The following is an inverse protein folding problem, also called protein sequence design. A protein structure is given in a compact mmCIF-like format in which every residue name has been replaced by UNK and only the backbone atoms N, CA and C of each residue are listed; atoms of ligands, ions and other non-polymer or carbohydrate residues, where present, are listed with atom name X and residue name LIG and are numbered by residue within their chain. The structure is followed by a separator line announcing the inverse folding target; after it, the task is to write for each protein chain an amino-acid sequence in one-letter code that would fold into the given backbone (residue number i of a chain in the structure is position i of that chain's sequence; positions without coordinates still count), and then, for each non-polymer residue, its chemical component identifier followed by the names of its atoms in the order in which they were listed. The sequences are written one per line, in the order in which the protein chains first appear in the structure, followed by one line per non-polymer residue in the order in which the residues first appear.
data_IF_437153097627
#
_entry.id   IF_437153097627
#
_cell.length_a   1.000
_cell.length_b   1.000
_cell.length_c   1.000
_cell.angle_alpha   90.00
_cell.angle_beta   90.00
_cell.angle_gamma   90.00
#
_symmetry.space_group_name_H-M   'P 1'
#
loop_
_entity.id
_entity.type
_entity.pdbx_description
1 polymer ?
#
# COMPACT_ATOMS: atom_id res chain seq x y z
N UNK A 1 -23.29 34.52 0.73
CA UNK A 1 -22.54 35.56 1.10
C UNK A 1 -21.57 36.31 1.94
N UNK A 2 -20.50 35.66 2.45
CA UNK A 2 -19.73 35.31 3.23
C UNK A 2 -18.44 35.29 1.83
N UNK A 3 -18.33 34.47 1.01
CA UNK A 3 -17.45 33.83 0.30
C UNK A 3 -17.61 35.19 -0.64
N UNK A 4 -18.47 36.46 -1.40
CA UNK A 4 -18.30 36.83 -2.05
C UNK A 4 -17.40 38.57 -1.59
N UNK A 5 -17.91 38.57 -0.11
CA UNK A 5 -17.72 39.56 0.71
C UNK A 5 -15.69 39.22 0.92
N UNK A 6 -15.43 38.21 1.16
CA UNK A 6 -13.69 37.94 1.79
C UNK A 6 -12.88 38.04 0.34
N UNK A 7 -13.47 38.06 -1.24
CA UNK A 7 -13.08 37.98 -2.48
C UNK A 7 -12.91 39.40 -2.76
N UNK A 8 -13.67 40.38 -2.43
CA UNK A 8 -13.54 41.79 -2.33
C UNK A 8 -12.63 42.63 -1.33
N UNK A 9 -12.20 42.09 -0.49
CA UNK A 9 -10.98 42.61 0.43
C UNK A 9 -9.58 42.29 0.18
N UNK A 10 -9.91 41.12 -0.48
CA UNK A 10 -8.71 40.50 -0.48
C UNK A 10 -8.05 41.13 -2.02
N UNK A 11 -8.78 41.28 -2.56
CA UNK A 11 -8.68 41.65 -4.49
C UNK A 11 -8.33 43.51 -4.03
N UNK A 12 -9.01 44.27 -2.85
CA UNK A 12 -8.58 45.51 -2.66
C UNK A 12 -7.18 46.09 -2.03
N UNK A 13 -6.66 44.37 -1.34
CA UNK A 13 -5.59 44.25 -0.92
C UNK A 13 -4.55 44.07 -1.80
N UNK A 14 -4.70 43.23 -2.90
CA UNK A 14 -4.22 42.93 -3.93
C UNK A 14 -3.82 44.34 -4.80
N UNK A 15 -4.70 44.77 -5.22
CA UNK A 15 -4.56 46.15 -5.89
C UNK A 15 -3.39 46.70 -4.94
N UNK A 16 -3.85 47.43 -3.97
CA UNK A 16 -3.24 47.57 -3.09
C UNK A 16 -1.58 47.87 -2.71
N UNK A 17 -1.10 46.18 -2.90
CA UNK A 17 0.27 46.09 -3.19
C UNK A 17 0.88 46.13 -4.55
N UNK A 18 -0.25 45.81 -5.19
CA UNK A 18 0.56 46.38 -6.78
C UNK A 18 0.88 47.32 -7.01
N UNK A 19 -0.17 48.63 -6.51
CA UNK A 19 0.30 49.98 -7.00
C UNK A 19 1.00 50.54 -5.96
N UNK A 20 1.53 49.75 -4.97
CA UNK A 20 2.28 49.98 -3.65
C UNK A 20 1.12 51.97 -3.11
N UNK A 21 -0.12 51.59 -3.24
CA UNK A 21 -1.07 52.20 -2.59
C UNK A 21 -0.92 52.01 -1.10
N UNK A 22 -1.79 52.97 -0.18
CA UNK A 22 -1.56 53.06 1.13
C UNK A 22 -3.15 52.87 1.48
N UNK A 23 -3.97 51.66 1.87
CA UNK A 23 -5.21 51.53 2.00
C UNK A 23 -5.61 51.22 3.24
N UNK A 24 -6.65 51.56 4.44
CA UNK A 24 -7.02 51.38 6.01
C UNK A 24 -8.00 50.35 5.60
N UNK A 25 -7.79 49.15 6.45
CA UNK A 25 -8.15 48.18 7.13
C UNK A 25 -8.34 48.28 8.47
N UNK A 26 -9.38 47.67 8.89
CA UNK A 26 -9.63 47.64 10.40
C UNK A 26 -8.83 46.27 10.74
N UNK A 27 -9.35 45.38 12.00
CA UNK A 27 -8.34 44.96 12.27
C UNK A 27 -9.46 43.13 11.87
N UNK A 28 -10.72 43.46 12.07
CA UNK A 28 -11.70 42.48 11.24
C UNK A 28 -11.14 42.32 9.69
N UNK A 29 -11.49 42.92 9.07
CA UNK A 29 -10.98 43.16 7.97
C UNK A 29 -9.33 42.62 7.55
N UNK A 30 -8.18 42.71 8.55
CA UNK A 30 -7.19 42.21 8.36
C UNK A 30 -6.86 40.54 8.56
N UNK A 31 -7.79 40.20 9.51
CA UNK A 31 -8.14 38.81 9.99
C UNK A 31 -8.54 38.18 8.53
N UNK A 32 -9.55 38.43 8.17
CA UNK A 32 -10.51 37.86 7.00
C UNK A 32 -9.21 37.67 5.90
N UNK A 33 -8.71 39.02 5.13
CA UNK A 33 -7.38 38.61 4.13
C UNK A 33 -6.63 37.86 4.42
N UNK A 34 -5.58 37.58 5.84
CA UNK A 34 -4.69 37.09 6.63
C UNK A 34 -5.37 35.74 6.63
N UNK A 35 -6.44 35.30 7.40
CA UNK A 35 -7.03 33.61 7.04
C UNK A 35 -7.15 33.19 5.45
N UNK A 36 -7.81 33.91 4.80
CA UNK A 36 -7.80 33.70 3.82
C UNK A 36 -6.63 33.24 2.78
N UNK A 37 -5.15 34.09 2.76
CA UNK A 37 -4.38 33.21 2.23
C UNK A 37 -3.16 32.28 2.90
N UNK A 38 -3.88 31.94 4.52
CA UNK A 38 -3.77 31.12 5.33
C UNK A 38 -3.72 29.85 4.80
N UNK A 39 -5.89 29.75 4.62
CA UNK A 39 -6.15 28.79 3.99
C UNK A 39 -6.10 28.35 2.60
N UNK A 40 -4.80 29.06 1.76
CA UNK A 40 -4.80 28.74 -0.03
C UNK A 40 -2.92 28.22 0.59
N UNK A 41 -2.59 28.53 1.80
CA UNK A 41 -1.29 28.13 1.97
C UNK A 41 -0.32 29.14 1.32
N UNK A 42 -0.64 30.06 1.41
CA UNK A 42 0.50 31.19 0.15
C UNK A 42 0.14 32.33 1.44
N UNK A 43 1.74 31.70 2.48
CA UNK A 43 1.90 31.83 3.68
C UNK A 43 2.99 33.37 3.14
N UNK A 44 3.52 33.54 2.20
CA UNK A 44 4.10 35.01 2.07
C UNK A 44 3.21 36.36 1.79
N UNK A 45 1.94 36.11 0.67
CA UNK A 45 0.57 36.86 0.84
C UNK A 45 0.17 37.35 2.58
N UNK A 46 -0.03 36.00 3.35
CA UNK A 46 -0.40 36.21 4.46
C UNK A 46 0.48 37.49 5.49
N UNK A 47 2.07 37.40 5.57
CA UNK A 47 3.02 37.32 6.04
C UNK A 47 2.58 39.28 5.44
N UNK A 48 2.64 39.57 4.15
CA UNK A 48 2.14 40.71 3.83
C UNK A 48 0.99 41.43 4.63
N UNK A 49 -0.10 40.74 4.61
CA UNK A 49 -0.62 40.97 5.35
C UNK A 49 -0.64 41.71 6.70
N UNK A 50 -0.15 40.48 7.26
CA UNK A 50 0.12 40.73 8.74
C UNK A 50 1.19 41.78 9.29
N UNK A 51 2.61 41.92 8.70
CA UNK A 51 3.33 43.20 8.45
C UNK A 51 2.28 44.55 8.16
N UNK A 52 1.58 44.58 7.13
CA UNK A 52 0.88 45.82 6.31
C UNK A 52 0.15 46.09 8.01
N UNK A 53 -0.78 44.66 8.82
CA UNK A 53 -1.60 45.10 9.81
C UNK A 53 -1.12 45.33 10.88
N UNK A 54 0.22 45.25 11.50
CA UNK A 54 0.88 45.63 12.38
C UNK A 54 1.53 46.49 11.98
N UNK A 55 1.26 47.85 11.28
CA UNK A 55 1.78 49.38 10.73
C UNK A 55 0.46 49.51 11.23
N UNK A 56 -0.34 48.93 10.72
CA UNK A 56 -2.03 50.07 10.60
C UNK A 56 -2.05 49.55 12.49
N UNK A 57 -1.99 48.80 13.07
CA UNK A 57 -2.66 48.59 14.63
C UNK A 57 -0.93 47.62 15.04
N UNK A 58 -0.14 48.60 15.32
CA UNK A 58 0.76 48.14 16.07
C UNK A 58 0.88 47.13 17.51
N UNK A 59 -0.29 47.45 17.88
CA UNK A 59 -1.10 46.90 19.73
C UNK A 59 -1.85 46.08 19.49
N UNK A 60 -2.59 45.40 18.15
CA UNK A 60 -3.06 44.52 18.12
C UNK A 60 -2.95 43.30 18.37
N UNK A 61 -3.61 42.40 19.39
CA UNK A 61 -2.94 41.50 20.17
C UNK A 61 -3.40 39.93 19.03
N UNK A 62 -4.50 40.76 18.42
CA UNK A 62 -4.87 39.47 16.93
C UNK A 62 -4.13 39.11 16.44
N UNK A 63 -3.67 40.44 15.45
CA UNK A 63 -2.77 40.46 14.46
C UNK A 63 -1.71 39.63 14.58
N UNK A 64 -1.12 40.07 15.98
CA UNK A 64 0.01 39.65 16.70
C UNK A 64 -0.09 37.82 16.52
N UNK A 65 -1.21 37.32 16.74
CA UNK A 65 -1.01 35.96 17.37
C UNK A 65 -1.40 35.36 15.56
N UNK A 66 -1.96 36.31 14.93
CA UNK A 66 -1.87 35.96 13.23
C UNK A 66 -0.47 35.75 12.59
N UNK A 67 0.40 36.45 13.33
CA UNK A 67 1.81 36.39 12.96
C UNK A 67 2.32 35.62 13.37
N UNK A 68 2.34 34.75 14.81
CA UNK A 68 3.14 33.84 15.30
C UNK A 68 2.25 32.72 15.09
N UNK A 69 0.95 32.74 14.16
CA UNK A 69 0.52 31.48 13.17
C UNK A 69 1.51 31.46 11.89
N UNK A 70 1.59 32.56 10.95
CA UNK A 70 2.22 32.10 10.16
C UNK A 70 4.32 31.85 10.29
N UNK A 71 4.75 32.50 11.44
CA UNK A 71 5.56 32.10 11.84
C UNK A 71 5.73 30.69 11.74
N UNK A 72 4.93 29.93 12.41
CA UNK A 72 4.64 28.29 12.82
C UNK A 72 4.24 27.75 11.44
N UNK A 73 3.86 28.17 10.06
CA UNK A 73 3.69 27.72 8.99
C UNK A 73 5.38 27.77 8.22
N UNK A 74 5.79 29.05 8.61
CA UNK A 74 7.07 29.03 8.14
C UNK A 74 8.09 28.34 8.66
N UNK A 75 7.93 27.36 9.38
CA UNK A 75 8.96 26.40 10.38
C UNK A 75 9.74 27.33 11.18
N UNK A 76 9.55 28.82 10.85
CA UNK A 76 10.47 30.14 12.00
C UNK A 76 10.29 29.95 13.79
N UNK A 77 10.74 28.87 14.16
CA UNK A 77 10.53 28.27 15.32
C UNK A 77 11.21 29.48 16.27
N UNK A 78 12.18 30.01 15.98
CA UNK A 78 13.21 30.91 16.82
C UNK A 78 12.53 32.32 17.29
N UNK A 79 11.98 32.71 15.69
CA UNK A 79 11.16 33.94 16.12
C UNK A 79 10.09 33.95 16.67
N UNK A 80 8.97 32.75 16.64
CA UNK A 80 7.93 32.30 17.01
C UNK A 80 8.01 32.17 18.80
N UNK A 81 9.23 31.46 19.14
CA UNK A 81 9.65 31.28 20.42
C UNK A 81 10.20 33.01 21.21
N UNK A 82 10.53 33.76 20.62
CA UNK A 82 11.14 35.28 20.60
C UNK A 82 9.14 35.53 21.15
N UNK A 83 8.47 35.79 20.42
CA UNK A 83 7.25 36.07 20.34
C UNK A 83 5.88 35.69 21.37
N UNK A 84 6.29 34.38 21.51
CA UNK A 84 5.39 33.62 22.17
C UNK A 84 5.82 34.33 23.39
N UNK A 85 7.31 34.36 24.12
CA UNK A 85 7.73 34.89 25.21
C UNK A 85 7.31 36.07 25.54
N UNK A 86 7.22 37.04 24.46
CA UNK A 86 6.37 38.32 24.36
C UNK A 86 5.01 38.21 24.72
N UNK A 87 4.44 37.80 24.13
CA UNK A 87 3.13 37.43 24.49
C UNK A 87 2.18 36.95 25.84
N UNK A 88 2.96 36.19 26.16
CA UNK A 88 3.39 34.75 27.14
C UNK A 88 2.60 35.51 28.62
N UNK A 89 2.77 36.87 28.83
CA UNK A 89 2.52 37.69 30.03
C UNK A 89 0.84 38.23 30.20
N UNK A 90 0.48 38.70 28.82
CA UNK A 90 -0.64 38.78 28.61
C UNK A 90 -1.87 38.16 28.13
N UNK A 91 -1.48 36.99 27.07
CA UNK A 91 -2.46 36.42 26.88
C UNK A 91 -2.51 34.97 27.17
N UNK A 92 -2.57 34.61 28.37
CA UNK A 92 -2.49 33.56 28.98
C UNK A 92 -4.56 32.83 28.84
N UNK A 93 -4.49 33.48 28.48
CA UNK A 93 -6.92 33.94 28.54
C UNK A 93 -7.00 34.08 27.35
N UNK A 94 -6.50 33.96 26.36
CA UNK A 94 -7.01 33.78 24.98
C UNK A 94 -6.52 32.74 24.54
N UNK A 95 -7.34 31.96 23.54
CA UNK A 95 -7.65 30.86 23.24
C UNK A 95 -6.75 30.79 21.80
N UNK A 96 -6.75 31.07 21.24
CA UNK A 96 -5.89 31.28 19.77
C UNK A 96 -4.52 31.65 19.84
N UNK A 97 -4.05 32.36 20.86
CA UNK A 97 -2.80 32.44 21.52
C UNK A 97 -2.85 30.96 22.02
N UNK A 98 -2.96 30.04 23.08
CA UNK A 98 -2.58 28.78 23.29
C UNK A 98 -3.28 27.88 22.28
N UNK A 99 -3.63 28.12 21.41
CA UNK A 99 -3.12 27.40 20.11
C UNK A 99 -2.11 26.85 19.29
N UNK A 100 -2.08 28.32 19.23
CA UNK A 100 -0.62 28.37 18.53
C UNK A 100 0.50 28.02 19.53
N UNK A 101 0.76 27.88 20.77
CA UNK A 101 1.54 27.94 21.61
C UNK A 101 1.73 26.84 21.78
N UNK A 102 0.77 25.73 21.39
CA UNK A 102 0.16 24.02 21.87
C UNK A 102 1.19 23.78 20.10
N UNK A 103 0.87 24.08 19.24
CA UNK A 103 1.05 24.02 17.91
C UNK A 103 2.83 23.96 17.78
N UNK A 104 3.16 25.61 18.35
CA UNK A 104 4.92 25.47 18.91
C UNK A 104 5.24 24.12 19.61
N UNK A 105 4.72 23.78 20.00
CA UNK A 105 5.53 22.70 21.20
C UNK A 105 5.19 21.40 20.36
N UNK A 106 3.63 20.79 19.74
CA UNK A 106 3.77 19.51 18.60
C UNK A 106 4.85 19.97 17.19
N UNK A 107 5.21 20.88 16.81
CA UNK A 107 6.31 21.18 15.59
C UNK A 107 7.38 20.68 16.13
N UNK A 108 7.46 21.04 17.27
CA UNK A 108 8.77 21.00 18.06
C UNK A 108 9.10 18.86 18.57
N UNK A 109 8.17 18.45 18.37
CA UNK A 109 8.04 17.13 19.24
C UNK A 109 7.73 16.72 20.40
N UNK A 110 7.06 18.11 20.98
CA UNK A 110 6.68 17.65 22.00
C UNK A 110 5.52 17.92 22.64
N UNK A 111 4.76 16.53 22.52
CA UNK A 111 3.46 16.08 22.32
C UNK A 111 2.81 16.52 23.76
N UNK A 112 3.25 16.18 24.69
CA UNK A 112 3.11 16.41 25.71
C UNK A 112 2.86 17.26 26.80
N UNK A 113 3.95 18.75 26.30
CA UNK A 113 3.21 19.89 26.33
C UNK A 113 2.69 20.64 25.46
N UNK A 114 2.29 20.38 24.58
CA UNK A 114 1.09 20.38 23.59
C UNK A 114 -0.31 20.41 24.17
N UNK A 115 -0.37 19.00 24.95
CA UNK A 115 -1.81 18.82 25.40
C UNK A 115 -1.81 19.68 26.75
N UNK A 116 -0.75 19.41 27.37
CA UNK A 116 -1.02 20.62 28.81
C UNK A 116 -1.49 21.73 28.62
N UNK A 117 -1.48 22.70 27.18
CA UNK A 117 -1.52 24.32 26.57
C UNK A 117 -2.93 23.64 26.51
N UNK A 118 -3.32 22.77 25.23
CA UNK A 118 -4.75 22.92 24.90
C UNK A 118 -5.93 22.58 25.68
N UNK A 119 -5.67 21.95 26.75
CA UNK A 119 -6.06 21.54 27.86
C UNK A 119 -6.58 22.81 28.50
N UNK A 120 -5.52 23.45 28.70
CA UNK A 120 -6.05 25.15 28.96
C UNK A 120 -6.73 26.01 28.59
N UNK A 121 -6.47 26.04 26.89
CA UNK A 121 -7.54 26.97 26.43
C UNK A 121 -8.81 25.56 26.39
N UNK A 122 -8.97 24.52 26.49
CA UNK A 122 -10.37 23.75 26.25
C UNK A 122 -11.14 24.49 27.94
N UNK A 123 -10.22 24.96 29.03
CA UNK A 123 -10.98 25.19 29.82
C UNK A 123 -11.79 26.73 30.01
N UNK A 124 -10.82 27.14 28.92
CA UNK A 124 -11.59 28.63 28.64
C UNK A 124 -12.72 28.76 27.92
N UNK A 125 -12.87 27.79 26.71
CA UNK A 125 -14.00 27.59 25.81
C UNK A 125 -14.06 25.83 25.59
N UNK A 126 -15.12 25.60 26.53
CA UNK A 126 -15.58 24.08 26.67
C UNK A 126 -15.94 23.76 24.88
N UNK A 127 -16.43 24.29 24.38
CA UNK A 127 -17.22 23.93 22.50
C UNK A 127 -16.69 24.27 21.38
N UNK A 128 -15.03 23.95 21.91
CA UNK A 128 -14.45 23.71 20.56
C UNK A 128 -14.11 22.29 20.40
N UNK A 129 -14.46 22.03 19.19
CA UNK A 129 -14.43 20.45 18.87
C UNK A 129 -13.05 20.25 18.14
N UNK A 130 -12.42 21.30 18.15
CA UNK A 130 -11.12 21.18 17.31
C UNK A 130 -9.78 21.13 18.18
N UNK A 131 -10.28 21.74 19.53
CA UNK A 131 -9.12 21.27 20.28
C UNK A 131 -9.07 19.68 20.79
N UNK A 132 -10.90 19.51 21.01
CA UNK A 132 -10.53 18.15 21.48
C UNK A 132 -10.03 17.17 20.63
N UNK A 133 -10.33 17.57 19.15
CA UNK A 133 -9.30 16.90 17.77
C UNK A 133 -7.85 16.96 17.92
N UNK A 134 -7.47 18.16 18.36
CA UNK A 134 -5.70 18.43 18.42
C UNK A 134 -5.05 17.48 19.49
N UNK A 135 -6.04 17.66 20.53
CA UNK A 135 -5.73 16.88 21.89
C UNK A 135 -5.90 15.43 21.75
N UNK A 136 -6.63 14.48 20.66
CA UNK A 136 -6.22 13.40 20.71
C UNK A 136 -5.20 13.40 19.41
N UNK A 137 -5.17 13.72 18.45
CA UNK A 137 -3.84 13.90 18.16
C UNK A 137 -2.66 13.56 18.07
N UNK A 138 -2.24 14.34 19.16
CA UNK A 138 -1.27 14.44 20.67
C UNK A 138 -0.99 13.60 20.97
N UNK A 139 -2.18 12.77 21.73
CA UNK A 139 -2.04 11.32 22.09
C UNK A 139 -1.72 10.40 20.75
N UNK A 140 -2.29 10.03 19.32
CA UNK A 140 -1.53 9.61 18.83
C UNK A 140 -0.42 9.37 18.40
N UNK A 141 -0.05 10.83 18.51
CA UNK A 141 1.70 11.10 18.56
C UNK A 141 2.50 10.86 19.64
N UNK A 142 2.15 10.54 20.71
CA UNK A 142 2.30 9.67 22.17
C UNK A 142 2.15 7.94 22.21
N UNK A 143 1.45 7.40 20.75
CA UNK A 143 0.87 5.74 20.81
C UNK A 143 -0.05 5.48 22.22
N UNK A 144 -0.83 6.32 22.49
CA UNK A 144 -1.51 6.41 23.74
C UNK A 144 -3.11 6.54 22.76
N UNK A 145 -3.58 5.51 22.06
CA UNK A 145 -4.78 5.55 21.38
C UNK A 145 -6.13 5.52 22.54
N UNK A 146 -6.01 5.07 23.31
CA UNK A 146 -6.77 5.46 24.70
C UNK A 146 -7.60 6.85 25.29
N UNK A 147 -6.71 7.76 25.33
CA UNK A 147 -6.63 8.44 25.78
C UNK A 147 -7.16 9.75 24.14
N UNK A 148 -6.58 9.49 23.16
CA UNK A 148 -6.78 9.24 21.60
C UNK A 148 -8.33 9.22 21.71
N UNK A 149 -8.81 7.95 21.56
CA UNK A 149 -10.06 7.82 21.82
C UNK A 149 -10.90 8.49 22.11
N UNK A 150 -11.10 8.48 23.93
CA UNK A 150 -12.04 9.91 24.52
C UNK A 150 -11.99 11.18 23.92
N UNK A 151 -11.00 11.70 23.61
CA UNK A 151 -10.77 13.43 22.96
C UNK A 151 -11.60 13.50 21.33
N UNK A 152 -11.40 11.91 20.63
CA UNK A 152 -12.42 11.78 19.30
C UNK A 152 -14.01 11.76 19.80
N UNK A 153 -14.06 11.21 20.51
CA UNK A 153 -15.66 10.85 21.27
C UNK A 153 -15.89 11.87 21.20
N UNK A 154 -15.19 13.00 22.23
CA UNK A 154 -15.86 14.27 22.62
C UNK A 154 -16.12 15.54 22.01
N UNK A 155 -15.22 15.25 20.96
CA UNK A 155 -15.37 16.22 19.85
C UNK A 155 -16.45 15.63 19.02
N UNK A 156 -16.66 14.38 18.80
CA UNK A 156 -18.15 14.00 18.28
C UNK A 156 -19.41 14.59 18.98
N UNK A 157 -19.19 14.72 20.13
CA UNK A 157 -20.45 14.80 20.76
C UNK A 157 -20.80 16.47 20.49
N UNK A 158 -19.87 17.16 20.87
CA UNK A 158 -20.01 18.69 20.26
C UNK A 158 -19.92 18.56 18.81
N UNK A 159 -19.12 18.11 17.70
CA UNK A 159 -19.74 18.17 16.10
C UNK A 159 -20.27 16.99 16.15
N UNK A 160 -21.19 15.81 15.82
CA UNK A 160 -21.80 14.60 15.74
C UNK A 160 -21.32 14.76 13.85
N UNK A 161 -21.25 15.80 13.43
CA UNK A 161 -21.00 15.56 11.89
C UNK A 161 -19.59 15.61 11.79
N UNK A 162 -18.61 15.55 12.46
CA UNK A 162 -16.99 15.79 12.34
C UNK A 162 -16.64 14.31 11.94
N UNK A 163 -16.56 14.23 10.70
CA UNK A 163 -16.22 12.91 10.04
C UNK A 163 -14.31 12.58 10.31
N UNK A 164 -14.05 13.55 10.54
CA UNK A 164 -12.44 13.48 10.90
C UNK A 164 -12.38 12.90 12.53
N UNK A 165 -13.17 13.36 13.39
CA UNK A 165 -13.26 12.86 14.69
C UNK A 165 -13.41 11.21 14.40
N UNK A 166 -15.07 10.65 13.63
CA UNK A 166 -15.15 9.48 13.47
C UNK A 166 -14.17 8.59 13.23
N UNK A 167 -13.50 8.60 11.63
CA UNK A 167 -12.70 7.97 11.15
C UNK A 167 -11.31 7.60 12.48
N UNK A 168 -11.01 8.50 13.20
CA UNK A 168 -9.52 8.34 13.88
C UNK A 168 -10.47 8.06 15.37
N UNK A 169 -11.91 7.87 15.36
CA UNK A 169 -12.08 7.13 16.92
C UNK A 169 -12.42 5.33 16.26
N UNK A 170 -12.51 5.22 15.04
CA UNK A 170 -12.57 3.75 14.36
C UNK A 170 -10.82 3.48 14.16
N UNK A 171 -9.83 4.02 13.85
CA UNK A 171 -8.33 3.58 13.88
C UNK A 171 -8.10 3.77 15.48
N UNK A 172 -8.55 4.27 16.51
CA UNK A 172 -8.25 4.25 18.07
C UNK A 172 -8.94 2.94 18.27
N UNK A 173 -9.92 2.25 17.85
CA UNK A 173 -10.49 1.13 18.44
C UNK A 173 -9.83 -0.24 17.50
N UNK A 174 -9.18 -0.12 16.99
CA UNK A 174 -8.79 -0.71 16.38
C UNK A 174 -7.32 -1.17 16.40
N UNK A 175 -6.80 -0.11 17.44
CA UNK A 175 -5.60 0.04 17.80
C UNK A 175 -5.45 -0.84 19.10
N UNK A 176 -7.20 -0.62 19.52
CA UNK A 176 -6.84 -0.67 21.42
C UNK A 176 -7.53 -2.30 21.46
N UNK A 177 -7.75 -3.37 19.64
CA UNK A 177 -8.20 -4.60 19.89
C UNK A 177 -9.67 -4.80 20.28
N UNK A 178 -10.22 -3.13 20.83
CA UNK A 178 -11.93 -3.03 20.98
C UNK A 178 -13.03 -3.28 19.87
N UNK A 179 -12.86 -4.35 19.18
CA UNK A 179 -13.99 -4.70 17.80
C UNK A 179 -15.04 -4.46 18.32
N UNK A 180 -15.51 -4.66 19.64
CA UNK A 180 -16.99 -5.11 19.98
C UNK A 180 -17.40 -3.59 20.47
N UNK A 181 -16.38 -3.36 20.75
CA UNK A 181 -16.60 -1.54 21.38
C UNK A 181 -17.36 -0.87 20.29
N UNK A 182 -15.73 -0.97 19.16
CA UNK A 182 -16.26 -0.21 17.98
C UNK A 182 -17.67 -0.60 16.78
N UNK A 183 -18.13 -1.12 16.93
CA UNK A 183 -19.47 -1.62 16.22
C UNK A 183 -20.76 -1.36 17.13
N UNK A 184 -20.78 -1.73 18.55
CA UNK A 184 -20.94 -0.98 19.08
C UNK A 184 -21.44 0.62 18.64
N UNK A 185 -20.12 1.39 18.99
CA UNK A 185 -20.10 2.84 19.09
C UNK A 185 -20.38 3.79 17.47
N UNK A 186 -20.47 2.74 16.22
CA UNK A 186 -20.93 2.83 15.64
C UNK A 186 -22.65 2.47 15.13
N UNK A 187 -23.09 1.63 15.62
CA UNK A 187 -24.15 1.12 15.57
C UNK A 187 -25.51 2.51 16.39
N UNK A 188 -25.07 2.78 17.51
CA UNK A 188 -25.48 4.25 18.36
C UNK A 188 -25.26 5.42 17.87
N UNK A 189 -24.13 5.56 17.25
CA UNK A 189 -23.53 6.35 16.03
C UNK A 189 -24.79 6.62 14.71
N UNK A 190 -24.76 5.04 13.77
CA UNK A 190 -25.94 5.25 12.86
C UNK A 190 -27.52 5.41 13.26
N UNK A 191 -27.27 5.16 14.62
CA UNK A 191 -29.07 5.11 14.88
C UNK A 191 -29.30 6.49 14.76
N UNK A 192 -28.31 7.34 15.22
CA UNK A 192 -28.49 8.59 15.09
C UNK A 192 -28.30 9.81 14.15
N UNK A 193 -27.33 9.24 12.78
CA UNK A 193 -26.59 9.78 12.24
C UNK A 193 -26.78 9.01 10.71
N UNK A 194 -28.12 8.52 10.63
CA UNK A 194 -28.21 7.53 9.21
C UNK A 194 -27.56 7.81 7.96
N UNK A 195 -27.63 9.18 7.75
CA UNK A 195 -26.60 9.73 6.51
C UNK A 195 -25.59 9.96 6.23
N UNK A 196 -24.73 9.07 7.04
CA UNK A 196 -23.45 9.62 7.35
C UNK A 196 -22.57 8.90 6.20
N UNK A 197 -21.95 9.18 5.48
CA UNK A 197 -21.03 8.36 4.17
C UNK A 197 -20.10 7.57 5.20
N UNK A 198 -19.59 8.27 5.56
CA UNK A 198 -18.18 7.95 7.01
C UNK A 198 -18.36 6.97 7.87
N UNK A 199 -20.10 6.89 8.16
CA UNK A 199 -20.10 6.01 9.28
C UNK A 199 -20.73 4.40 8.69
N UNK A 200 -21.08 4.69 7.50
CA UNK A 200 -21.35 3.29 6.82
C UNK A 200 -20.39 2.75 5.97
N UNK A 201 -19.24 3.44 5.51
CA UNK A 201 -18.18 3.12 4.75
C UNK A 201 -17.47 2.05 6.01
N UNK A 202 -16.87 2.78 7.03
CA UNK A 202 -16.66 1.94 8.26
C UNK A 202 -17.48 0.93 8.86
N UNK A 203 -18.74 0.87 8.69
CA UNK A 203 -19.46 -0.39 8.97
C UNK A 203 -19.44 -1.29 8.09
N UNK A 204 -19.28 -1.36 6.90
CA UNK A 204 -18.76 -1.65 5.76
C UNK A 204 -17.34 -2.79 5.77
N UNK A 205 -17.01 -1.54 6.17
CA UNK A 205 -14.72 -2.08 6.64
C UNK A 205 -14.61 -2.76 7.26
N UNK A 206 -15.36 -2.49 8.49
CA UNK A 206 -15.42 -3.66 9.65
C UNK A 206 -15.55 -4.63 9.11
N UNK A 207 -16.92 -4.91 9.02
CA UNK A 207 -17.07 -6.47 8.33
C UNK A 207 -16.55 -6.82 7.62
N UNK A 208 -16.00 -6.22 6.45
CA UNK A 208 -15.00 -6.72 5.68
C UNK A 208 -14.05 -7.59 5.92
N UNK A 209 -13.37 -6.71 7.53
CA UNK A 209 -11.92 -7.48 8.19
C UNK A 209 -11.94 -8.45 8.33
N UNK A 210 -13.13 -8.80 9.32
CA UNK A 210 -13.76 -9.70 9.71
C UNK A 210 -14.03 -11.06 8.74
N UNK A 211 -14.10 -10.73 7.65
CA UNK A 211 -14.89 -11.76 6.89
C UNK A 211 -16.00 -11.93 6.70
N UNK A 212 -16.74 -11.34 7.37
CA UNK A 212 -18.20 -11.04 7.53
C UNK A 212 -18.95 -10.47 6.04
N UNK A 213 -19.06 -10.73 4.86
CA UNK A 213 -19.07 -10.52 4.09
C UNK A 213 -20.16 -9.65 3.55
N UNK A 214 -21.68 -10.63 4.26
CA UNK A 214 -22.68 -10.00 3.74
C UNK A 214 -23.16 -8.73 4.54
N UNK A 215 -22.70 -8.76 5.94
CA UNK A 215 -22.95 -7.42 6.72
C UNK A 215 -21.79 -6.35 5.76
N UNK A 216 -20.60 -6.39 5.26
CA UNK A 216 -20.32 -5.46 4.71
C UNK A 216 -20.32 -4.90 3.70
N UNK A 217 -21.42 -6.18 2.92
CA UNK A 217 -22.32 -5.17 1.54
C UNK A 217 -23.20 -4.51 1.97
N UNK A 218 -23.60 -4.70 3.17
CA UNK A 218 -25.34 -3.79 4.00
C UNK A 218 -24.84 -2.35 3.90
N UNK A 219 -23.68 -2.61 4.74
CA UNK A 219 -22.95 -0.99 4.82
C UNK A 219 -22.43 -0.23 3.55
N UNK A 220 -21.81 -0.98 2.75
CA UNK A 220 -21.21 -0.40 1.26
C UNK A 220 -23.04 0.29 0.39
N UNK A 221 -24.26 -1.30 0.50
CA UNK A 221 -25.24 -0.74 -0.11
C UNK A 221 -25.81 0.71 0.54
N UNK A 222 -25.86 0.65 1.52
CA UNK A 222 -26.26 1.65 2.81
C UNK A 222 -25.34 3.47 2.06
N UNK A 223 -24.45 2.93 2.05
CA UNK A 223 -23.52 3.77 1.67
C UNK A 223 -23.27 4.60 0.14
N UNK A 224 -23.84 3.58 -0.80
CA UNK A 224 -23.75 4.02 -1.78
C UNK A 224 -25.28 4.61 -2.12
N UNK A 225 -26.23 4.18 -1.21
CA UNK A 225 -27.45 5.11 -1.80
C UNK A 225 -27.45 6.84 -1.26
N UNK A 226 -26.55 6.52 -0.52
CA UNK A 226 -26.48 8.44 0.12
C UNK A 226 -25.58 8.96 -1.14
N UNK A 227 -24.44 8.20 -1.41
CA UNK A 227 -23.34 9.11 -2.30
C UNK A 227 -23.32 7.75 -3.48
N UNK A 228 -24.06 7.94 -4.53
CA UNK A 228 -23.76 6.79 -5.69
C UNK A 228 -22.19 7.09 -6.43
N UNK A 229 -21.59 8.28 -6.06
CA UNK A 229 -20.15 8.57 -7.03
C UNK A 229 -18.81 8.21 -6.05
N UNK A 230 -19.13 7.27 -5.07
CA UNK A 230 -18.12 6.88 -4.40
C UNK A 230 -18.01 6.02 -5.39
N UNK A 231 -16.29 5.43 -6.06
CA UNK A 231 -16.11 4.55 -7.04
C UNK A 231 -15.41 3.45 -6.14
N UNK A 232 -14.91 3.90 -5.10
CA UNK A 232 -13.96 3.07 -3.95
C UNK A 232 -14.93 1.82 -3.31
N UNK A 233 -15.75 2.65 -2.69
CA UNK A 233 -16.74 1.54 -2.09
C UNK A 233 -17.84 0.43 -3.22
N UNK A 234 -17.76 1.02 -4.25
CA UNK A 234 -17.72 -0.19 -5.20
C UNK A 234 -16.88 -1.25 -5.57
N UNK A 235 -15.61 -0.82 -5.81
CA UNK A 235 -14.40 -1.47 -5.77
C UNK A 235 -14.44 -3.07 -4.52
N UNK A 236 -15.09 -2.12 -2.89
CA UNK A 236 -15.05 -2.88 -1.65
C UNK A 236 -16.26 -4.00 -1.60
N UNK A 237 -17.05 -3.22 -2.66
CA UNK A 237 -18.64 -4.08 -2.26
C UNK A 237 -18.25 -5.10 -3.53
N UNK A 238 -17.91 -4.84 -4.59
CA UNK A 238 -17.57 -6.11 -5.45
C UNK A 238 -16.78 -7.29 -5.09
N UNK A 239 -15.31 -6.46 -4.21
CA UNK A 239 -14.41 -7.84 -3.51
C UNK A 239 -15.28 -8.57 -2.62
N UNK A 240 -16.33 -8.13 -1.91
CA UNK A 240 -16.71 -9.16 -0.69
C UNK A 240 -17.25 -9.87 -1.74
N UNK A 241 -18.51 -9.43 -2.86
CA UNK A 241 -19.06 -10.80 -3.85
C UNK A 241 -18.21 -11.69 -4.13
N UNK A 242 -16.90 -11.41 -5.08
CA UNK A 242 -15.58 -12.03 -4.94
C UNK A 242 -15.34 -13.19 -4.02
N UNK A 243 -15.08 -12.98 -2.95
CA UNK A 243 -14.97 -13.53 -1.51
C UNK A 243 -15.98 -14.32 -0.99
N UNK A 244 -16.91 -14.31 -1.62
CA UNK A 244 -18.00 -15.20 -1.64
C UNK A 244 -18.44 -16.16 -2.57
N UNK A 245 -17.72 -16.09 -3.98
CA UNK A 245 -17.30 -16.42 -4.93
C UNK A 245 -18.75 -16.36 -5.89
N UNK A 246 -19.75 -15.16 -5.35
CA UNK A 246 -20.67 -14.56 -6.49
C UNK A 246 -19.69 -13.77 -7.20
N UNK A 247 -19.42 -14.28 -8.28
CA UNK A 247 -18.98 -13.49 -9.41
C UNK A 247 -19.65 -13.08 -10.32
N UNK A 248 -21.04 -13.40 -10.50
CA UNK A 248 -21.78 -12.62 -11.54
C UNK A 248 -22.09 -11.23 -10.75
N UNK A 249 -22.37 -11.52 -9.55
CA UNK A 249 -23.17 -10.12 -8.81
C UNK A 249 -21.87 -9.34 -8.55
N UNK A 250 -20.43 -9.88 -8.68
CA UNK A 250 -19.20 -8.79 -8.52
C UNK A 250 -18.97 -8.68 -9.99
N UNK A 251 -19.53 -9.39 -11.12
CA UNK A 251 -19.22 -7.98 -12.23
C UNK A 251 -20.65 -7.23 -12.39
N UNK A 252 -21.13 -7.63 -12.12
CA UNK A 252 -22.51 -6.86 -12.14
C UNK A 252 -22.20 -5.21 -11.43
N UNK A 253 -21.55 -5.35 -9.99
CA UNK A 253 -21.08 -4.12 -9.19
C UNK A 253 -19.88 -3.34 -10.14
N UNK A 254 -18.97 -3.94 -10.49
CA UNK A 254 -17.68 -3.26 -11.19
C UNK A 254 -18.41 -3.01 -12.79
N UNK A 255 -19.47 -3.12 -13.24
CA UNK A 255 -20.47 -2.26 -14.43
C UNK A 255 -20.63 -1.36 -14.33
N UNK A 256 -21.62 -1.14 -12.74
CA UNK A 256 -21.84 -0.20 -12.25
C UNK A 256 -20.74 0.73 -12.07
N UNK A 257 -19.66 0.19 -11.77
CA UNK A 257 -18.24 1.53 -11.25
C UNK A 257 -17.17 2.16 -12.56
N UNK A 258 -17.75 1.21 -14.15
CA UNK A 258 -17.36 1.59 -14.97
C UNK A 258 -17.97 2.58 -15.61
N UNK A 259 -19.48 3.05 -15.10
CA UNK A 259 -19.82 4.33 -15.28
C UNK A 259 -19.45 5.51 -15.09
N UNK A 260 -18.61 5.67 -13.62
CA UNK A 260 -18.38 6.67 -12.75
C UNK A 260 -16.77 7.04 -13.34
N UNK A 261 -15.47 5.58 -13.41
CA UNK A 261 -14.38 5.82 -13.60
C UNK A 261 -13.96 6.82 -15.22
N UNK A 262 -12.70 7.15 -14.59
CA UNK A 262 -12.01 7.85 -15.74
C UNK A 262 -10.99 7.12 -16.19
N UNK A 263 -10.65 5.92 -15.65
CA UNK A 263 -9.32 4.93 -16.20
C UNK A 263 -9.74 3.77 -15.42
N UNK A 264 -10.30 2.62 -16.71
CA UNK A 264 -11.05 1.86 -16.50
C UNK A 264 -9.97 0.46 -16.26
N UNK A 265 -8.69 0.49 -16.92
CA UNK A 265 -8.30 -0.75 -16.89
C UNK A 265 -8.22 -1.55 -16.46
N UNK A 266 -8.10 -1.09 -14.78
CA UNK A 266 -8.05 -2.03 -13.62
C UNK A 266 -9.50 -2.63 -13.31
N UNK A 267 -10.48 -2.02 -13.56
CA UNK A 267 -11.74 -2.32 -13.42
C UNK A 267 -12.13 -3.31 -14.53
N UNK A 268 -12.05 -3.40 -15.70
CA UNK A 268 -11.81 -4.37 -17.01
C UNK A 268 -10.84 -5.75 -16.35
N UNK A 269 -10.25 -5.77 -15.96
CA UNK A 269 -9.16 -7.05 -15.34
C UNK A 269 -9.92 -7.45 -14.33
N UNK A 270 -10.32 -7.02 -13.23
CA UNK A 270 -11.22 -7.27 -12.48
C UNK A 270 -12.37 -8.05 -12.69
N UNK A 271 -12.73 -7.19 -13.66
CA UNK A 271 -14.33 -8.21 -14.60
C UNK A 271 -13.74 -9.37 -15.26
N UNK A 272 -12.37 -9.52 -15.64
CA UNK A 272 -11.77 -10.66 -16.77
C UNK A 272 -11.72 -11.43 -15.38
N UNK A 273 -10.63 -11.14 -14.93
CA UNK A 273 -10.85 -12.20 -12.99
C UNK A 273 -11.86 -12.94 -13.10
N UNK A 274 -13.44 -12.25 -12.96
CA UNK A 274 -14.48 -12.89 -12.24
C UNK A 274 -14.88 -13.43 -13.01
N UNK A 275 -14.67 -13.57 -14.69
CA UNK A 275 -15.11 -14.53 -16.30
C UNK A 275 -13.80 -15.95 -15.68
N UNK A 276 -12.63 -15.67 -15.87
CA UNK A 276 -11.59 -16.57 -15.17
C UNK A 276 -12.32 -17.48 -14.36
N UNK A 277 -13.27 -16.72 -13.11
CA UNK A 277 -13.16 -17.62 -11.83
C UNK A 277 -14.89 -18.63 -12.13
N UNK A 278 -15.50 -18.37 -12.98
CA UNK A 278 -16.15 -18.82 -13.86
C UNK A 278 -16.31 -19.29 -15.02
N UNK A 279 -15.39 -20.03 -15.36
CA UNK A 279 -14.84 -20.68 -16.80
C UNK A 279 -15.14 -20.52 -17.67
N UNK A 280 -15.43 -19.18 -18.09
CA UNK A 280 -15.37 -18.51 -19.25
C UNK A 280 -14.23 -17.80 -19.93
N UNK A 281 -13.32 -18.42 -20.22
CA UNK A 281 -11.53 -17.87 -20.68
C UNK A 281 -11.77 -16.73 -21.81
N UNK A 282 -12.48 -17.35 -22.94
CA UNK A 282 -12.84 -16.41 -23.79
C UNK A 282 -13.24 -14.93 -23.31
N UNK A 283 -14.83 -14.84 -22.51
CA UNK A 283 -15.01 -13.79 -21.96
C UNK A 283 -13.80 -12.87 -21.46
N UNK A 284 -12.96 -13.35 -20.51
CA UNK A 284 -12.17 -12.86 -20.20
C UNK A 284 -10.98 -13.19 -20.46
N UNK A 285 -10.50 -13.29 -21.48
CA UNK A 285 -9.79 -13.16 -22.39
C UNK A 285 -10.20 -11.97 -23.01
N UNK A 286 -11.49 -11.46 -23.45
CA UNK A 286 -11.86 -10.09 -23.75
C UNK A 286 -11.46 -9.23 -22.92
N UNK A 287 -12.07 -9.06 -21.67
CA UNK A 287 -12.02 -8.52 -20.74
C UNK A 287 -10.43 -7.49 -20.40
N UNK A 288 -9.34 -8.65 -20.32
CA UNK A 288 -8.17 -8.23 -20.67
C UNK A 288 -7.66 -7.61 -21.02
N UNK A 289 -8.48 -7.70 -23.07
CA UNK A 289 -7.82 -6.82 -24.05
C UNK A 289 -8.50 -5.62 -23.55
N UNK A 290 -9.54 -5.60 -23.29
CA UNK A 290 -10.13 -4.34 -22.78
C UNK A 290 -8.73 -3.49 -22.21
N UNK A 291 -8.79 -4.34 -20.75
CA UNK A 291 -8.00 -3.52 -19.97
C UNK A 291 -6.34 -3.28 -20.66
N UNK A 292 -6.21 -3.91 -21.41
CA UNK A 292 -5.01 -3.31 -22.39
C UNK A 292 -5.16 -2.24 -23.52
N UNK A 293 -5.91 -2.04 -23.68
CA UNK A 293 -7.00 -1.13 -24.85
C UNK A 293 -6.75 0.32 -24.05
N UNK A 294 -7.09 1.03 -22.84
CA UNK A 294 -7.49 1.48 -21.51
C UNK A 294 -5.56 1.85 -21.41
N UNK A 295 -5.45 0.68 -20.90
CA UNK A 295 -3.48 0.87 -20.60
C UNK A 295 -2.35 -0.13 -20.89
N UNK A 296 -1.80 0.09 -22.39
CA UNK A 296 -1.11 -1.14 -22.79
C UNK A 296 0.10 -1.75 -22.15
N UNK A 297 0.21 -0.64 -20.67
CA UNK A 297 1.44 -1.03 -19.74
C UNK A 297 0.73 -1.82 -18.79
N UNK A 298 -0.34 -1.98 -18.62
CA UNK A 298 -0.92 -2.92 -17.59
C UNK A 298 -0.64 -4.48 -17.77
N UNK A 299 0.38 -4.94 -16.71
CA UNK A 299 1.32 -6.09 -16.83
C UNK A 299 0.54 -7.25 -16.30
N UNK A 300 -0.54 -6.90 -15.41
CA UNK A 300 -1.03 -7.75 -14.21
C UNK A 300 -2.51 -8.79 -15.31
N UNK A 301 -3.21 -7.67 -16.56
CA UNK A 301 -3.74 -8.30 -17.66
C UNK A 301 -2.68 -8.82 -18.79
N UNK A 302 -1.75 -8.71 -18.79
CA UNK A 302 -0.94 -9.54 -19.74
C UNK A 302 -0.37 -10.75 -19.07
N UNK A 303 0.20 -11.36 -17.93
CA UNK A 303 -0.06 -12.11 -17.54
C UNK A 303 -1.53 -13.07 -17.06
N UNK A 304 -2.11 -12.63 -16.72
CA UNK A 304 -3.21 -13.46 -17.01
C UNK A 304 -3.65 -14.41 -17.86
N UNK A 305 -3.53 -12.69 -19.49
CA UNK A 305 -3.33 -13.95 -20.94
C UNK A 305 -2.48 -15.09 -21.18
N UNK A 306 -1.57 -14.34 -20.52
CA UNK A 306 -0.42 -15.77 -20.72
C UNK A 306 -1.35 -17.40 -20.03
N UNK A 307 -1.43 -16.90 -18.64
CA UNK A 307 -1.99 -17.84 -18.17
C UNK A 307 -2.76 -18.50 -18.91
N UNK A 308 -4.39 -17.76 -19.38
CA UNK A 308 -4.83 -18.60 -19.97
C UNK A 308 -4.98 -18.94 -21.71
N UNK A 309 -4.30 -18.88 -22.39
CA UNK A 309 -3.52 -18.93 -23.45
C UNK A 309 -2.75 -20.12 -23.34
N UNK A 310 -2.12 -20.41 -22.35
CA UNK A 310 -1.59 -21.99 -22.30
C UNK A 310 -2.55 -22.64 -21.29
N UNK A 311 -3.52 -22.57 -20.82
CA UNK A 311 -4.76 -23.22 -20.87
C UNK A 311 -5.48 -23.70 -21.97
N UNK A 312 -5.33 -22.80 -23.18
CA UNK A 312 -6.16 -22.78 -24.47
C UNK A 312 -5.34 -23.57 -25.64
N UNK A 313 -4.37 -23.74 -25.17
CA UNK A 313 -3.18 -24.35 -25.67
C UNK A 313 -2.37 -23.20 -27.02
N UNK A 314 -2.53 -22.57 -26.78
CA UNK A 314 -1.83 -21.05 -27.25
C UNK A 314 -0.88 -20.91 -26.81
N UNK A 315 0.67 -21.69 -27.02
CA UNK A 315 1.78 -21.61 -26.25
C UNK A 315 2.30 -20.10 -27.05
N UNK A 316 2.72 -19.94 -28.07
CA UNK A 316 3.00 -18.94 -28.57
C UNK A 316 2.83 -17.17 -27.90
N UNK A 317 1.15 -17.13 -27.89
CA UNK A 317 0.73 -16.13 -27.07
C UNK A 317 1.12 -16.27 -25.70
N UNK A 318 0.71 -17.19 -24.90
CA UNK A 318 0.84 -17.45 -23.64
C UNK A 318 2.72 -16.77 -23.29
N UNK A 319 3.68 -16.72 -24.16
CA UNK A 319 4.81 -16.56 -24.43
C UNK A 319 5.09 -15.24 -24.45
N UNK A 320 4.55 -14.49 -25.72
CA UNK A 320 4.54 -13.15 -26.13
C UNK A 320 3.81 -12.64 -24.43
N UNK A 321 2.87 -12.77 -24.15
CA UNK A 321 2.35 -11.42 -22.92
C UNK A 321 2.98 -12.36 -21.94
N UNK A 322 3.61 -13.27 -21.83
CA UNK A 322 4.45 -13.60 -20.29
C UNK A 322 5.76 -12.95 -20.11
N UNK A 323 6.47 -12.56 -21.92
CA UNK A 323 7.91 -11.83 -22.11
C UNK A 323 6.97 -10.25 -21.77
N UNK A 324 6.20 -9.54 -22.14
CA UNK A 324 6.20 -8.75 -22.49
C UNK A 324 5.40 -8.00 -20.14
N UNK A 325 4.82 -8.84 -19.88
CA UNK A 325 4.81 -8.48 -18.68
C UNK A 325 5.70 -8.42 -17.72
N UNK A 326 6.52 -9.34 -18.28
CA UNK A 326 7.74 -9.94 -17.48
C UNK A 326 9.42 -8.17 -17.32
N UNK A 327 8.93 -7.78 -19.12
CA UNK A 327 9.70 -7.04 -19.06
C UNK A 327 9.05 -5.33 -18.67
N UNK A 328 7.90 -5.44 -17.96
CA UNK A 328 7.51 -4.26 -17.76
C UNK A 328 7.75 -4.26 -15.80
N UNK A 329 7.52 -5.73 -15.67
CA UNK A 329 7.84 -5.77 -14.44
C UNK A 329 9.19 -6.67 -14.08
N UNK A 330 10.01 -6.27 -14.12
CA UNK A 330 11.41 -7.26 -14.42
C UNK A 330 11.83 -7.53 -12.91
N UNK A 331 11.21 -6.71 -12.21
CA UNK A 331 11.60 -7.66 -10.54
C UNK A 331 10.67 -8.25 -10.33
N UNK A 332 9.84 -9.00 -10.71
CA UNK A 332 8.64 -10.16 -10.02
C UNK A 332 9.29 -11.42 -10.29
N UNK A 333 9.66 -12.03 -9.39
CA UNK A 333 10.34 -13.09 -9.54
C UNK A 333 9.26 -14.37 -10.38
N UNK A 334 8.16 -14.10 -9.91
CA UNK A 334 6.90 -15.15 -9.94
C UNK A 334 6.75 -15.21 -11.71
N UNK A 335 6.94 -13.53 -12.49
CA UNK A 335 7.17 -14.13 -13.44
C UNK A 335 8.21 -13.64 -14.48
N UNK A 336 9.08 -13.73 -13.83
CA UNK A 336 10.46 -14.82 -14.47
C UNK A 336 10.71 -15.93 -14.03
N UNK A 337 10.46 -16.83 -13.48
CA UNK A 337 9.34 -17.85 -13.11
C UNK A 337 8.95 -18.81 -14.44
N UNK A 338 7.52 -17.70 -14.56
CA UNK A 338 7.12 -18.37 -15.04
C UNK A 338 6.87 -18.59 -16.48
N UNK A 339 7.86 -17.00 -17.03
CA UNK A 339 8.78 -16.76 -18.06
C UNK A 339 9.72 -18.02 -18.33
N UNK A 340 10.64 -18.15 -17.84
CA UNK A 340 11.41 -19.64 -17.65
C UNK A 340 10.80 -20.83 -17.64
N UNK A 341 9.57 -21.15 -17.47
CA UNK A 341 8.93 -22.08 -17.63
C UNK A 341 8.31 -22.41 -18.66
N UNK A 342 7.49 -21.02 -19.33
CA UNK A 342 7.26 -21.35 -20.91
C UNK A 342 8.25 -21.22 -21.69
N UNK A 343 9.42 -20.78 -21.71
CA UNK A 343 10.28 -21.35 -22.68
C UNK A 343 10.91 -22.50 -22.77
N UNK A 344 11.03 -23.07 -21.29
CA UNK A 344 10.91 -24.94 -21.16
C UNK A 344 10.19 -25.61 -22.35
N UNK A 345 8.86 -25.52 -21.69
CA UNK A 345 7.53 -26.14 -22.58
C UNK A 345 7.99 -25.54 -24.09
N UNK A 346 8.31 -24.32 -24.80
CA UNK A 346 8.60 -24.53 -26.04
C UNK A 346 9.55 -24.58 -26.33
N UNK A 347 10.88 -25.59 -25.85
CA UNK A 347 11.79 -25.69 -26.27
C UNK A 347 13.09 -24.80 -26.33
N UNK A 348 12.87 -23.68 -25.80
CA UNK A 348 13.58 -22.55 -25.72
C UNK A 348 14.30 -22.47 -24.80
N UNK A 349 15.05 -23.49 -24.53
CA UNK A 349 15.99 -23.95 -23.19
C UNK A 349 17.05 -22.53 -22.86
N UNK A 350 17.78 -22.08 -24.25
CA UNK A 350 18.77 -20.61 -23.75
C UNK A 350 18.51 -19.59 -23.47
N UNK A 351 17.12 -19.38 -24.06
CA UNK A 351 16.12 -18.03 -23.15
C UNK A 351 15.51 -18.57 -21.80
N UNK A 352 15.18 -19.54 -21.16
CA UNK A 352 15.39 -20.21 -20.15
C UNK A 352 16.06 -19.78 -19.22
N UNK A 353 17.60 -20.07 -19.45
CA UNK A 353 18.26 -19.91 -18.87
C UNK A 353 18.80 -18.40 -18.39
N UNK A 354 18.46 -17.72 -18.61
CA UNK A 354 18.90 -16.24 -18.53
C UNK A 354 17.85 -15.74 -17.46
N UNK A 355 16.37 -16.00 -17.32
CA UNK A 355 15.64 -15.97 -16.62
C UNK A 355 15.69 -17.08 -15.00
N UNK A 356 16.44 -18.54 -15.30
CA UNK A 356 16.60 -19.08 -13.97
C UNK A 356 17.98 -18.32 -13.53
N UNK A 357 18.79 -17.79 -14.27
CA UNK A 357 19.87 -17.39 -13.53
C UNK A 357 19.24 -16.58 -12.66
N UNK A 358 18.43 -15.70 -13.42
CA UNK A 358 18.10 -14.25 -12.11
C UNK A 358 17.20 -15.01 -11.11
N UNK A 359 16.54 -15.74 -11.22
CA UNK A 359 15.55 -16.41 -10.03
C UNK A 359 16.60 -16.95 -8.92
N UNK A 360 18.21 -17.61 -9.50
CA UNK A 360 19.10 -18.37 -8.34
C UNK A 360 19.44 -17.38 -7.44
N UNK A 361 20.14 -15.66 -8.67
CA UNK A 361 20.96 -15.19 -7.94
C UNK A 361 20.02 -13.57 -7.13
N UNK A 362 18.38 -13.92 -7.11
CA UNK A 362 17.81 -12.78 -6.26
C UNK A 362 17.69 -14.02 -5.15
N UNK A 363 16.91 -14.92 -5.21
CA UNK A 363 16.23 -16.60 -4.28
C UNK A 363 17.46 -17.56 -4.10
N UNK A 364 19.25 -17.33 -3.26
CA UNK A 364 19.55 -18.80 -3.22
C UNK A 364 19.41 -19.29 -2.18
N UNK A 365 18.20 -19.23 -1.47
CA UNK A 365 17.22 -20.02 -0.73
C UNK A 365 16.37 -20.94 -1.10
N UNK A 366 15.90 -20.54 -2.76
CA UNK A 366 15.14 -21.70 -2.97
C UNK A 366 15.65 -22.52 -3.99
N UNK A 367 15.66 -23.95 -3.36
CA UNK A 367 16.16 -25.47 -3.98
C UNK A 367 15.66 -25.03 -5.56
N UNK A 368 13.91 -25.18 -5.75
CA UNK A 368 14.17 -25.56 -6.92
C UNK A 368 14.46 -24.47 -8.31
N UNK A 369 14.90 -23.72 -7.91
CA UNK A 369 15.53 -22.57 -8.56
C UNK A 369 16.91 -23.42 -9.13
N UNK A 370 17.75 -23.61 -8.35
CA UNK A 370 18.73 -24.11 -8.48
C UNK A 370 18.31 -25.11 -9.21
N UNK A 371 17.74 -26.16 -8.81
CA UNK A 371 17.48 -27.45 -9.66
C UNK A 371 17.08 -27.42 -10.95
N UNK A 372 16.14 -25.92 -11.52
CA UNK A 372 15.49 -26.10 -12.25
C UNK A 372 16.72 -25.48 -13.42
N UNK A 373 17.37 -24.74 -12.93
CA UNK A 373 18.76 -24.20 -13.88
C UNK A 373 19.79 -25.20 -13.86
N UNK A 374 20.10 -25.79 -13.09
CA UNK A 374 21.15 -27.22 -13.64
C UNK A 374 20.09 -27.81 -14.75
N UNK A 375 19.09 -28.54 -14.48
CA UNK A 375 18.55 -29.69 -15.53
C UNK A 375 18.89 -28.60 -17.08
N UNK A 376 18.48 -27.53 -16.95
CA UNK A 376 18.67 -26.96 -18.28
C UNK A 376 19.81 -26.79 -19.22
N UNK A 377 20.91 -26.12 -18.19
CA UNK A 377 22.55 -26.46 -18.31
C UNK A 377 22.32 -28.09 -19.09
N UNK A 378 22.58 -29.08 -17.73
CA UNK A 378 21.77 -30.83 -18.81
C UNK A 378 21.24 -30.79 -19.87
N UNK A 379 20.34 -29.95 -19.82
CA UNK A 379 19.49 -30.47 -21.52
C UNK A 379 20.03 -30.21 -22.60
N UNK A 380 20.68 -28.48 -22.93
CA UNK A 380 21.30 -27.95 -23.63
C UNK A 380 23.01 -28.19 -24.01
N UNK A 381 23.45 -29.84 -22.68
CA UNK A 381 24.97 -30.10 -23.05
C UNK A 381 26.09 -29.46 -21.75
N UNK A 382 25.66 -28.21 -21.37
CA UNK A 382 26.53 -27.37 -20.85
C UNK A 382 26.80 -27.80 -19.07
N UNK A 383 27.73 -28.98 -19.52
CA UNK A 383 27.76 -30.16 -17.98
C UNK A 383 28.92 -29.60 -17.74
N UNK A 384 29.71 -28.60 -17.68
CA UNK A 384 31.01 -27.71 -17.44
C UNK A 384 30.16 -26.73 -16.45
N UNK A 385 29.41 -25.93 -17.22
CA UNK A 385 28.80 -24.97 -16.32
C UNK A 385 27.82 -25.69 -15.80
N UNK A 386 27.23 -26.74 -15.82
CA UNK A 386 26.24 -27.55 -14.90
C UNK A 386 26.95 -27.46 -13.50
N UNK A 387 28.06 -28.27 -13.80
CA UNK A 387 29.08 -28.31 -12.58
C UNK A 387 29.53 -27.32 -11.24
N UNK A 388 29.45 -25.99 -12.01
CA UNK A 388 30.07 -24.94 -11.24
C UNK A 388 28.73 -24.72 -10.53
N UNK A 389 27.82 -24.38 -10.85
CA UNK A 389 26.52 -24.48 -10.60
C UNK A 389 26.19 -24.89 -9.57
N UNK A 390 26.34 -26.27 -9.59
CA UNK A 390 25.78 -27.59 -8.58
C UNK A 390 26.19 -27.43 -7.25
N UNK A 391 27.67 -27.04 -8.01
CA UNK A 391 28.71 -26.38 -6.80
C UNK A 391 28.21 -25.87 -5.77
N UNK A 392 27.94 -24.43 -6.36
CA UNK A 392 27.19 -23.34 -6.04
C UNK A 392 26.16 -23.47 -5.10
N UNK A 393 25.07 -24.58 -5.51
CA UNK A 393 23.83 -24.89 -5.15
C UNK A 393 24.07 -25.72 -3.82
N UNK A 394 25.25 -25.73 -3.69
CA UNK A 394 25.44 -27.57 -2.63
C UNK A 394 26.00 -27.03 -1.65
N UNK A 395 26.17 -25.09 -1.92
CA UNK A 395 26.81 -24.19 -0.42
C UNK A 395 25.68 -23.68 0.69
N UNK A 396 24.69 -23.85 0.00
CA UNK A 396 23.01 -23.20 0.25
C UNK A 396 22.09 -24.90 0.87
N UNK A 397 22.44 -26.03 -0.12
CA UNK A 397 21.43 -26.84 -0.46
C UNK A 397 22.01 -28.02 -0.32
N UNK A 398 22.17 -28.85 1.02
CA UNK A 398 22.58 -30.25 0.99
C UNK A 398 21.72 -31.27 0.86
N UNK A 399 21.56 -31.75 -0.42
CA UNK A 399 20.42 -32.56 -0.98
C UNK A 399 20.41 -33.25 -1.76
N UNK A 400 20.22 -34.54 -1.81
CA UNK A 400 20.67 -35.75 -2.38
C UNK A 400 20.53 -35.37 -4.18
N UNK A 401 19.24 -34.80 -4.36
CA UNK A 401 19.16 -34.41 -6.02
C UNK A 401 20.30 -33.87 -6.82
N UNK A 402 21.41 -32.76 -6.05
CA UNK A 402 22.17 -32.01 -6.70
C UNK A 402 22.81 -33.27 -6.44
N UNK A 403 23.52 -34.10 -5.83
CA UNK A 403 24.47 -34.83 -5.98
C UNK A 403 24.49 -36.00 -7.15
N UNK A 404 22.78 -36.38 -7.55
CA UNK A 404 22.60 -37.22 -8.62
C UNK A 404 22.63 -36.58 -9.75
N UNK A 405 22.31 -35.07 -9.89
CA UNK A 405 22.89 -34.00 -10.94
C UNK A 405 24.20 -33.89 -11.51
N UNK A 406 25.00 -33.63 -10.19
CA UNK A 406 26.55 -33.50 -10.35
C UNK A 406 27.19 -35.22 -10.92
N UNK A 407 26.79 -36.12 -10.42
CA UNK A 407 27.02 -37.34 -10.52
C UNK A 407 27.20 -37.74 -12.35
N UNK A 408 25.21 -37.57 -12.39
CA UNK A 408 25.23 -37.37 -13.87
C UNK A 408 26.20 -36.36 -15.02
N UNK A 409 26.73 -35.41 -14.35
CA UNK A 409 27.60 -33.94 -14.95
C UNK A 409 28.75 -34.49 -15.27
N UNK A 410 29.42 -35.20 -14.20
CA UNK A 410 30.73 -35.60 -13.83
C UNK A 410 30.75 -37.51 -15.38
N UNK A 411 29.84 -38.02 -15.35
CA UNK A 411 29.93 -39.18 -16.11
C UNK A 411 29.65 -38.35 -17.41
N UNK A 412 28.77 -37.59 -17.88
CA UNK A 412 28.59 -37.58 -19.28
C UNK A 412 30.19 -36.58 -19.43
N UNK A 413 31.15 -35.72 -18.78
CA UNK A 413 32.13 -35.33 -19.05
C UNK A 413 33.05 -36.34 -19.19
N UNK A 414 33.28 -37.70 -18.83
CA UNK A 414 33.67 -38.98 -19.28
C UNK A 414 34.99 -38.85 -17.65
N UNK A 415 34.22 -38.10 -16.80
CA UNK A 415 35.43 -37.99 -15.60
C UNK A 415 34.26 -39.14 -14.25
N UNK A 416 34.33 -40.49 -14.90
CA UNK A 416 33.74 -41.36 -13.80
C UNK A 416 34.21 -41.83 -12.21
N UNK A 417 35.16 -40.83 -11.86
CA UNK A 417 35.93 -41.40 -10.54
C UNK A 417 34.99 -40.15 -10.19
N UNK A 418 35.15 -38.71 -10.28
CA UNK A 418 33.89 -38.31 -9.42
C UNK A 418 32.27 -38.50 -9.89
N UNK A 419 32.14 -38.53 -10.74
CA UNK A 419 31.05 -39.24 -10.96
C UNK A 419 30.29 -40.59 -9.79
N UNK A 420 31.89 -41.18 -9.68
CA UNK A 420 31.11 -42.35 -8.53
C UNK A 420 31.20 -41.93 -7.43
N UNK A 421 32.12 -40.69 -6.81
CA UNK A 421 31.99 -40.01 -6.15
C UNK A 421 30.45 -39.24 -5.68
N UNK A 422 30.10 -39.03 -6.29
CA UNK A 422 28.88 -37.59 -5.90
C UNK A 422 28.20 -38.78 -5.94
N UNK A 423 27.75 -40.07 -6.93
CA UNK A 423 26.49 -40.76 -6.72
C UNK A 423 27.07 -41.70 -4.92
N UNK A 424 28.09 -41.83 -4.99
CA UNK A 424 27.77 -42.39 -3.36
C UNK A 424 27.72 -41.45 -2.47
N UNK A 425 27.49 -40.20 -2.20
CA UNK A 425 27.16 -39.05 -1.35
C UNK A 425 25.82 -38.92 -1.50
N UNK A 426 24.82 -38.88 -3.03
CA UNK A 426 24.02 -38.93 -3.17
C UNK A 426 22.82 -40.01 -2.51
N UNK A 427 23.80 -41.63 -2.99
CA UNK A 427 23.00 -42.52 -2.03
C UNK A 427 23.25 -42.49 -0.80
N UNK A 428 23.71 -41.95 -0.10
CA UNK A 428 23.62 -41.75 1.61
C UNK A 428 22.70 -40.67 1.94
N UNK A 429 22.86 -39.85 1.28
CA UNK A 429 21.84 -38.96 1.57
C UNK A 429 19.82 -39.47 1.64
N UNK A 430 20.15 -39.88 0.16
CA UNK A 430 18.54 -40.73 0.07
C UNK A 430 18.96 -41.24 -0.96
N UNK A 431 18.79 -42.87 -0.90
CA UNK A 431 18.52 -44.01 -1.75
C UNK A 431 17.46 -44.38 -1.93
N UNK A 432 16.33 -43.64 -1.81
CA UNK A 432 15.43 -44.01 -2.01
C UNK A 432 15.02 -43.24 -3.74
N UNK A 433 15.22 -41.96 -3.90
CA UNK A 433 15.29 -41.30 -5.06
C UNK A 433 16.41 -41.88 -6.53
N UNK A 434 16.82 -43.22 -6.20
CA UNK A 434 17.78 -43.79 -6.97
C UNK A 434 16.68 -44.22 -8.27
N UNK A 435 15.76 -44.69 -7.77
CA UNK A 435 15.11 -45.56 -9.28
C UNK A 435 14.03 -44.43 -10.16
N UNK A 436 14.00 -43.27 -9.44
CA UNK A 436 13.68 -41.88 -10.50
C UNK A 436 14.52 -41.34 -11.09
N UNK A 437 15.95 -40.65 -10.57
CA UNK A 437 16.90 -40.28 -10.90
C UNK A 437 17.60 -41.40 -12.29
N UNK A 438 17.49 -42.94 -12.20
CA UNK A 438 17.71 -43.61 -12.75
C UNK A 438 16.97 -43.64 -14.41
N UNK A 439 16.21 -43.33 -14.07
CA UNK A 439 14.71 -42.80 -15.31
C UNK A 439 15.48 -41.74 -15.49
N UNK A 440 15.53 -40.99 -15.05
CA UNK A 440 15.85 -39.42 -15.75
C UNK A 440 17.62 -39.15 -16.18
N UNK A 441 18.22 -40.00 -15.69
CA UNK A 441 19.70 -39.76 -15.88
C UNK A 441 20.08 -41.18 -16.39
N UNK A 442 20.07 -41.84 -17.46
CA UNK A 442 20.48 -43.49 -18.01
C UNK A 442 21.75 -43.41 -17.76
N UNK A 443 23.24 -42.34 -17.75
CA UNK A 443 24.12 -42.57 -17.39
C UNK A 443 24.70 -43.17 -16.41
N UNK A 444 23.37 -42.96 -15.33
CA UNK A 444 23.93 -42.98 -14.24
C UNK A 444 23.81 -44.33 -13.54
N UNK A 445 23.19 -45.45 -14.72
CA UNK A 445 22.53 -46.48 -14.08
C UNK A 445 23.40 -47.60 -14.10
N UNK A 446 25.07 -47.41 -14.94
CA UNK A 446 25.90 -48.77 -14.64
C UNK A 446 26.71 -48.90 -13.07
N UNK A 447 27.05 -47.22 -13.15
CA UNK A 447 27.67 -46.64 -11.86
C UNK A 447 27.14 -47.38 -10.63
N UNK A 448 25.13 -47.10 -10.97
CA UNK A 448 24.34 -47.00 -9.45
C UNK A 448 24.58 -48.99 -8.82
N UNK A 449 24.91 -49.53 -10.04
CA UNK A 449 25.52 -51.44 -9.29
C UNK A 449 26.43 -51.15 -8.79
N UNK A 450 27.42 -50.44 -9.16
CA UNK A 450 28.57 -50.49 -8.82
C UNK A 450 28.62 -50.21 -7.31
N UNK A 451 28.04 -48.09 -7.36
CA UNK A 451 27.95 -47.88 -6.07
C UNK A 451 27.22 -49.17 -4.88
N UNK A 452 25.91 -49.60 -5.59
CA UNK A 452 25.69 -50.34 -4.33
C UNK A 452 26.10 -51.39 -3.87
N UNK A 453 27.06 -52.28 -4.00
CA UNK A 453 27.53 -53.05 -4.64
C UNK A 453 29.08 -53.17 -3.37
N UNK A 454 29.58 -51.57 -3.45
CA UNK A 454 30.45 -51.64 -2.47
C UNK A 454 30.08 -51.20 -1.11
N UNK A 455 28.66 -50.79 -0.99
CA UNK A 455 28.05 -50.12 0.16
C UNK A 455 27.45 -51.72 0.92
N UNK A 456 27.30 -52.38 0.08
CA UNK A 456 27.13 -53.77 0.58
C UNK A 456 28.48 -54.32 1.51
N UNK A 457 29.48 -54.36 0.95
CA UNK A 457 30.62 -54.71 1.17
C UNK A 457 31.15 -54.19 2.31
N UNK A 458 30.65 -52.97 2.66
CA UNK A 458 31.22 -51.94 3.72
C UNK A 458 30.40 -52.05 5.01
N UNK A 459 28.84 -52.69 4.79
CA UNK A 459 28.24 -52.89 5.97
C UNK A 459 28.00 -54.58 6.42
N UNK A 460 29.03 -55.47 5.91
CA UNK A 460 29.52 -56.76 6.17
C UNK A 460 30.92 -56.70 6.73
#
# INVERSE_FOLDING_TARGET
MEEYFGNELVKKFEEMMENNDEFYFDTEELDDIIVYYLELGDFNYADMAVTYGLKLHPNSLDIKIKKLEVLLEWEDYNTAKEMINELKGSSMENTDFLVCYAKYYSNLGNPRKSIEICKKALELNEEENFLNNFIADEYVNLGDPFNALKHYQQALKDDPTDEYSLENAMICFSDLNKSEEAIAFLNDYLDNFAYSEVAWSEYGQYYFNRKNYEEAIKGFDYMLAINSSAVGVYASKAACYEALNQYKKAVEVYEEMLELEYTKAFTFYKIGLCYKALKQPTVALNYFQKSLREDPQFYMAMMEQSYLYEEMGGMPEALHFAREATLLNDGNLEYQKRLAFLFIDSGKFEESLSCLKKLVDAEPSRFYNWYAYTEVLMLVGEYEEAVTVLIAALEHHNRAELYYQLSNCYLNLKDNKKGAEMLEKALQLDASLVTDMQKKYPYIKDEVKKAKAKVKKKSE
#
